data_IF_247210229225
#
_entry.id   IF_247210229225
#
_cell.length_a   1.000
_cell.length_b   1.000
_cell.length_c   1.000
_cell.angle_alpha   90.00
_cell.angle_beta   90.00
_cell.angle_gamma   90.00
#
_symmetry.space_group_name_H-M   'P 1'
#
loop_
_entity.id
_entity.type
_entity.pdbx_description
1 polymer ?
#
# COMPACT_ATOMS: atom_id res chain seq x y z
N UNK A 1 18.89 2.36 24.06
CA UNK A 1 17.62 1.86 24.93
C UNK A 1 16.21 1.80 23.78
N UNK A 2 16.32 2.93 23.38
CA UNK A 2 15.12 3.64 23.24
C UNK A 2 14.93 2.85 21.57
N UNK A 3 15.48 2.60 20.68
CA UNK A 3 15.63 2.49 19.20
C UNK A 3 15.44 0.92 19.05
N UNK A 4 16.08 -0.03 20.03
CA UNK A 4 15.51 -1.34 20.47
C UNK A 4 14.12 -1.47 20.58
N UNK A 5 13.44 -0.73 21.57
CA UNK A 5 12.03 -1.14 22.27
C UNK A 5 11.00 -0.91 20.63
N UNK A 6 11.53 0.21 19.56
CA UNK A 6 10.68 0.40 19.01
C UNK A 6 10.71 -0.67 17.87
N UNK A 7 11.91 -1.15 17.46
CA UNK A 7 12.13 -2.28 16.56
C UNK A 7 11.39 -3.52 17.14
N UNK A 8 11.14 -3.78 18.47
CA UNK A 8 10.61 -4.92 18.74
C UNK A 8 8.80 -4.47 18.43
N UNK A 9 8.78 -3.40 18.78
CA UNK A 9 7.05 -3.06 18.80
C UNK A 9 6.92 -3.09 17.03
N UNK A 10 7.50 -2.40 16.05
CA UNK A 10 7.54 -2.85 14.64
C UNK A 10 7.23 -4.06 14.09
N UNK A 11 7.99 -5.29 14.90
CA UNK A 11 7.88 -6.93 14.96
C UNK A 11 6.73 -7.34 14.95
N UNK A 12 6.18 -6.81 16.23
CA UNK A 12 4.87 -7.24 17.22
C UNK A 12 3.82 -6.38 16.34
N UNK A 13 4.06 -5.44 15.85
CA UNK A 13 2.93 -4.73 14.80
C UNK A 13 2.76 -5.20 13.42
N UNK A 14 4.10 -5.81 12.66
CA UNK A 14 3.46 -6.52 11.95
C UNK A 14 3.16 -8.03 11.81
N UNK A 15 3.37 -8.42 12.72
CA UNK A 15 2.77 -9.93 13.13
C UNK A 15 1.39 -9.80 13.33
N UNK A 16 1.29 -8.74 14.48
CA UNK A 16 -0.61 -8.78 15.04
C UNK A 16 -1.27 -8.42 13.44
N UNK A 17 -0.37 -7.49 13.17
CA UNK A 17 -1.28 -7.23 11.39
C UNK A 17 -1.97 -8.48 10.15
N UNK A 18 -0.51 -9.42 10.39
CA UNK A 18 -0.55 -10.51 9.63
C UNK A 18 -1.80 -11.35 9.74
N UNK A 19 -1.79 -11.36 11.10
CA UNK A 19 -2.66 -12.45 12.04
C UNK A 19 -3.96 -12.30 11.94
N UNK A 20 -4.41 -10.37 11.98
CA UNK A 20 -5.31 -9.77 11.50
C UNK A 20 -6.10 -9.95 10.10
N UNK A 21 -4.72 -10.05 9.32
CA UNK A 21 -5.62 -10.41 8.12
C UNK A 21 -5.52 -11.62 7.53
N UNK A 22 -4.83 -12.13 8.19
CA UNK A 22 -5.48 -14.10 8.39
C UNK A 22 -6.68 -13.88 8.82
N UNK A 23 -7.02 -13.72 9.87
CA UNK A 23 -8.64 -13.75 10.69
C UNK A 23 -9.50 -13.18 9.54
N UNK A 24 -9.23 -12.30 8.89
CA UNK A 24 -10.53 -12.04 7.88
C UNK A 24 -10.21 -12.53 6.62
N UNK A 25 -9.61 -13.80 6.44
CA UNK A 25 -9.32 -14.68 5.41
C UNK A 25 -9.04 -13.54 3.89
N UNK A 26 -8.31 -12.19 5.11
CA UNK A 26 -7.35 -10.86 3.98
C UNK A 26 -6.04 -12.30 3.39
N UNK A 27 -6.18 -12.76 2.94
CA UNK A 27 -5.30 -13.87 2.56
C UNK A 27 -4.20 -12.39 1.51
N UNK A 28 -3.38 -11.83 2.11
CA UNK A 28 -2.15 -11.45 1.59
C UNK A 28 -0.86 -11.86 2.10
N UNK A 29 -0.74 -13.69 0.92
CA UNK A 29 0.08 -14.54 1.27
C UNK A 29 0.86 -13.97 0.61
N UNK A 30 1.93 -13.08 1.69
CA UNK A 30 3.45 -12.23 1.13
C UNK A 30 4.23 -13.40 0.77
N UNK A 31 4.19 -14.82 0.90
CA UNK A 31 5.05 -15.58 0.56
C UNK A 31 5.20 -16.45 -0.69
N UNK A 32 3.63 -16.47 -1.48
CA UNK A 32 3.37 -17.23 -2.72
C UNK A 32 3.07 -16.52 -3.76
N UNK A 33 3.97 -15.05 -3.67
CA UNK A 33 3.82 -14.24 -5.14
C UNK A 33 4.04 -14.69 -5.57
N UNK A 34 3.35 -15.50 -7.22
CA UNK A 34 3.21 -15.41 -8.35
C UNK A 34 2.56 -14.53 -8.54
N UNK A 35 2.21 -13.35 -9.36
CA UNK A 35 2.26 -12.61 -10.14
C UNK A 35 0.45 -11.94 -10.01
N UNK A 36 -0.34 -12.23 -9.42
CA UNK A 36 -2.26 -12.16 -9.42
C UNK A 36 -3.05 -11.47 -8.18
N UNK A 37 -2.77 -10.84 -7.45
CA UNK A 37 -3.58 -10.35 -6.90
C UNK A 37 -4.20 -9.20 -6.92
N UNK A 38 -4.02 -8.61 -8.25
CA UNK A 38 -4.95 -7.09 -8.91
C UNK A 38 -6.17 -8.52 -9.71
N UNK A 39 -6.17 -9.81 -10.11
CA UNK A 39 -6.95 -10.12 -10.83
C UNK A 39 -7.36 -11.66 -9.67
N UNK A 40 -7.05 -11.56 -8.52
CA UNK A 40 -8.15 -12.62 -7.68
C UNK A 40 -9.57 -11.96 -7.47
N UNK A 41 -9.65 -10.48 -7.36
CA UNK A 41 -10.86 -9.90 -7.17
C UNK A 41 -11.89 -11.02 -8.37
N UNK A 42 -11.22 -11.67 -9.48
CA UNK A 42 -11.87 -12.28 -10.57
C UNK A 42 -12.03 -14.19 -10.19
N UNK A 43 -10.80 -14.36 -9.04
CA UNK A 43 -10.61 -16.20 -8.81
C UNK A 43 -11.04 -16.18 -7.83
N UNK A 44 -11.07 -15.75 -6.51
CA UNK A 44 -10.79 -15.79 -5.38
C UNK A 44 -12.56 -15.99 -4.68
N UNK A 45 -13.38 -15.75 -5.48
CA UNK A 45 -14.78 -14.99 -5.05
C UNK A 45 -15.71 -14.24 -4.55
N UNK A 46 -13.95 -13.54 -3.97
CA UNK A 46 -15.00 -12.10 -3.29
C UNK A 46 -15.68 -11.03 -3.76
N UNK A 47 -16.61 -10.41 -3.52
CA UNK A 47 -16.90 -9.45 -4.27
C UNK A 47 -15.86 -8.07 -4.17
N UNK A 48 -16.31 -7.03 -4.28
CA UNK A 48 -15.63 -5.57 -4.51
C UNK A 48 -15.99 -4.92 -3.22
N UNK A 49 -17.52 -5.54 -3.02
CA UNK A 49 -18.26 -4.81 -1.57
C UNK A 49 -17.52 -5.47 -0.30
N UNK A 50 -17.04 -7.22 -0.64
CA UNK A 50 -16.24 -7.62 0.39
C UNK A 50 -15.00 -7.25 0.91
N UNK A 51 -14.60 -6.74 -0.37
CA UNK A 51 -12.89 -6.56 -0.23
C UNK A 51 -12.91 -5.21 0.70
N UNK A 52 -14.18 -4.23 0.56
CA UNK A 52 -13.78 -3.08 0.88
C UNK A 52 -14.22 -3.21 2.31
N UNK A 53 -15.25 -3.87 3.17
CA UNK A 53 -15.45 -3.90 4.46
C UNK A 53 -14.38 -4.35 4.85
N UNK A 54 -13.80 -6.13 4.57
CA UNK A 54 -11.99 -6.40 4.82
C UNK A 54 -11.43 -5.06 5.08
N UNK A 55 -11.10 -4.29 4.16
CA UNK A 55 -10.11 -2.86 4.08
C UNK A 55 -10.96 -2.14 5.20
N UNK A 56 -12.05 -1.78 5.59
CA UNK A 56 -12.43 -0.65 6.41
C UNK A 56 -11.95 -1.26 7.68
N UNK A 57 -12.36 -3.44 7.76
CA UNK A 57 -12.20 -3.55 9.64
C UNK A 57 -10.50 -3.25 9.90
N UNK A 58 -9.78 -3.80 8.80
CA UNK A 58 -8.43 -3.57 8.87
C UNK A 58 -7.66 -2.24 9.22
N UNK A 59 -8.07 -1.21 8.72
CA UNK A 59 -8.01 0.41 8.80
C UNK A 59 -8.88 0.75 10.71
N UNK A 60 -9.99 0.16 11.01
CA UNK A 60 -10.15 0.28 12.18
C UNK A 60 -9.55 -0.22 12.92
N UNK A 61 -8.75 -1.69 13.33
CA UNK A 61 -7.81 -2.63 13.65
C UNK A 61 -6.51 -1.83 13.61
N UNK A 62 -6.51 -1.26 13.28
CA UNK A 62 -4.67 -0.36 13.27
C UNK A 62 -4.87 1.03 14.32
N UNK A 63 -6.29 1.48 13.75
CA UNK A 63 -6.40 2.67 14.31
C UNK A 63 -6.53 2.17 16.01
N UNK A 64 -7.54 1.20 16.72
CA UNK A 64 -7.11 0.77 17.91
C UNK A 64 -6.25 0.17 18.42
N UNK A 65 -5.11 -0.54 17.40
CA UNK A 65 -4.29 -1.31 18.04
C UNK A 65 -2.82 -0.03 18.20
N UNK A 66 -2.98 0.96 17.42
CA UNK A 66 -2.25 2.25 17.95
C UNK A 66 -2.14 3.10 18.84
N UNK A 67 -3.61 2.71 19.21
CA UNK A 67 -3.84 3.86 19.87
C UNK A 67 -3.34 4.12 21.40
N UNK A 68 -2.72 3.15 21.68
CA UNK A 68 -1.67 3.47 23.03
C UNK A 68 -0.53 4.48 22.52
N UNK A 69 0.10 4.10 21.81
CA UNK A 69 1.54 4.50 21.54
C UNK A 69 1.13 6.16 20.73
N UNK A 70 1.79 6.71 21.01
CA UNK A 70 2.03 8.58 20.90
C UNK A 70 2.31 8.47 19.67
N UNK A 71 1.79 10.10 19.06
CA UNK A 71 1.74 10.03 17.76
C UNK A 71 2.94 9.85 17.09
N UNK A 72 4.19 10.25 17.24
CA UNK A 72 5.21 10.58 17.01
C UNK A 72 5.88 8.61 16.73
N UNK A 73 5.46 7.88 17.62
CA UNK A 73 5.67 6.21 17.62
C UNK A 73 4.70 5.65 16.76
N UNK A 74 3.70 5.69 16.70
CA UNK A 74 2.01 5.68 15.73
C UNK A 74 2.78 5.80 14.06
N UNK A 75 3.53 7.22 13.95
CA UNK A 75 4.25 7.71 12.50
C UNK A 75 4.85 6.55 12.43
N UNK A 76 6.68 6.35 13.07
CA UNK A 76 7.29 5.56 12.87
C UNK A 76 7.00 3.97 12.21
N UNK A 77 6.11 3.59 13.22
CA UNK A 77 5.44 2.21 13.07
C UNK A 77 4.89 2.11 11.88
N UNK A 78 4.21 3.26 11.47
CA UNK A 78 3.78 2.94 9.99
C UNK A 78 4.67 3.33 8.57
N UNK A 79 5.60 4.08 9.07
CA UNK A 79 6.78 4.13 8.09
C UNK A 79 7.90 3.55 8.39
N UNK A 80 7.72 2.09 9.40
CA UNK A 80 8.03 0.78 9.12
C UNK A 80 7.89 -0.04 8.37
N UNK A 81 6.36 -0.05 8.43
CA UNK A 81 6.06 -1.09 7.06
C UNK A 81 6.31 -0.83 6.38
N UNK A 82 5.95 0.43 5.40
CA UNK A 82 6.16 1.53 4.21
C UNK A 82 7.15 1.63 3.63
N UNK A 83 8.09 1.68 4.26
CA UNK A 83 9.37 2.03 3.69
C UNK A 83 10.36 0.48 2.84
N UNK A 84 10.44 -0.36 3.66
CA UNK A 84 10.42 -1.99 2.67
C UNK A 84 9.51 -2.21 2.13
N UNK A 85 8.67 -1.98 2.00
CA UNK A 85 7.11 -2.28 0.21
C UNK A 85 7.77 -0.71 -0.94
N UNK A 86 8.34 0.31 -0.62
CA UNK A 86 8.28 0.96 -1.48
C UNK A 86 10.13 0.83 -1.89
N UNK A 87 11.06 0.66 -0.86
CA UNK A 87 12.24 0.39 -1.18
C UNK A 87 11.99 -0.91 -2.62
N UNK A 88 11.87 -1.53 -2.47
CA UNK A 88 11.10 -2.94 -3.39
C UNK A 88 10.52 -2.63 -4.28
N UNK A 89 9.47 -1.63 -4.56
CA UNK A 89 9.02 -0.71 -5.75
C UNK A 89 9.85 -0.21 -6.28
N UNK A 90 10.86 0.64 -6.05
CA UNK A 90 12.02 1.76 -6.32
C UNK A 90 13.03 0.87 -7.07
N UNK A 91 13.48 -0.55 -6.28
CA UNK A 91 14.90 -1.45 -6.53
C UNK A 91 14.08 -1.92 -7.87
N UNK A 92 12.23 -2.76 -8.12
CA UNK A 92 12.44 -3.29 -9.24
C UNK A 92 11.84 -1.91 -10.71
N UNK A 93 11.93 -0.65 -9.84
CA UNK A 93 11.68 0.58 -11.10
C UNK A 93 13.22 0.50 -12.27
N UNK A 94 12.59 -0.13 -13.36
CA UNK A 94 13.42 0.03 -14.21
C UNK A 94 14.77 -1.33 -14.40
N UNK A 95 14.03 -2.20 -13.45
CA UNK A 95 14.65 -3.55 -13.72
C UNK A 95 13.61 -4.66 -14.65
N UNK A 96 12.45 -4.59 -14.97
CA UNK A 96 11.71 -4.57 -15.52
C UNK A 96 11.93 -5.56 -16.90
N UNK A 97 12.45 -6.64 -17.35
CA UNK A 97 12.88 -7.10 -18.69
C UNK A 97 11.42 -8.07 -19.04
N UNK A 98 10.74 -8.37 -18.55
CA UNK A 98 9.91 -9.58 -19.09
C UNK A 98 8.40 -9.25 -18.10
N UNK A 99 7.10 -9.65 -19.16
CA UNK A 99 5.87 -9.64 -18.44
C UNK A 99 5.80 -10.14 -17.47
N UNK A 100 6.62 -11.06 -16.80
CA UNK A 100 6.05 -11.30 -15.34
C UNK A 100 7.30 -10.62 -14.49
N UNK A 101 7.97 -9.47 -15.09
CA UNK A 101 8.66 -8.66 -13.52
C UNK A 101 8.04 -7.43 -13.78
N UNK A 102 7.30 -6.86 -14.98
CA UNK A 102 5.84 -6.28 -14.90
C UNK A 102 5.36 -6.30 -13.93
N UNK A 103 4.41 -7.78 -14.24
CA UNK A 103 3.16 -7.88 -13.46
C UNK A 103 3.70 -7.90 -12.14
N UNK A 104 4.98 -8.39 -11.17
CA UNK A 104 5.67 -8.42 -9.93
C UNK A 104 5.83 -6.77 -9.68
N UNK A 105 6.13 -6.16 -10.42
CA UNK A 105 5.93 -4.56 -9.97
C UNK A 105 4.65 -3.98 -9.76
N UNK A 106 3.55 -4.38 -10.74
CA UNK A 106 2.72 -3.66 -10.81
C UNK A 106 2.00 -4.11 -9.29
N UNK A 107 2.20 -5.88 -8.78
CA UNK A 107 1.45 -6.29 -7.64
C UNK A 107 2.09 -5.42 -6.43
N UNK A 108 3.48 -5.15 -6.50
CA UNK A 108 3.93 -4.14 -5.47
C UNK A 108 3.92 -3.29 -5.46
N UNK A 109 3.50 -2.27 -6.45
CA UNK A 109 2.65 -1.22 -6.62
C UNK A 109 1.05 -1.25 -5.83
N UNK A 110 0.47 -2.12 -6.13
CA UNK A 110 -1.05 -2.42 -5.67
C UNK A 110 -0.60 -2.69 -3.97
N UNK A 111 0.11 -3.09 -3.46
CA UNK A 111 0.42 -3.38 -1.80
C UNK A 111 0.78 -2.27 -1.41
N UNK A 112 1.72 -1.41 -2.10
CA UNK A 112 2.50 -0.12 -1.88
C UNK A 112 0.89 1.21 -1.34
N UNK A 113 0.18 0.87 -2.43
CA UNK A 113 -1.35 1.76 -2.33
C UNK A 113 -2.01 1.27 -0.99
N UNK A 114 -2.42 0.00 -1.15
CA UNK A 114 -3.18 -0.17 -0.26
C UNK A 114 -2.45 0.10 1.38
N UNK A 115 -1.28 -0.51 1.54
CA UNK A 115 -0.65 -0.04 2.58
C UNK A 115 -0.82 1.41 2.80
N UNK A 116 -0.08 2.38 1.93
CA UNK A 116 -0.36 3.77 2.16
C UNK A 116 -1.62 4.03 2.53
N UNK A 117 -2.86 3.82 1.94
CA UNK A 117 -4.21 4.04 1.89
C UNK A 117 -4.40 3.99 3.75
N UNK A 118 -3.98 2.47 3.91
CA UNK A 118 -4.76 2.15 5.44
C UNK A 118 -3.53 3.32 6.70
N UNK A 119 -2.29 3.28 6.33
CA UNK A 119 -1.59 3.99 7.26
C UNK A 119 -1.45 5.69 7.44
N UNK A 120 -1.82 5.92 6.42
CA UNK A 120 -1.52 7.50 5.83
C UNK A 120 -2.61 8.63 6.65
N UNK A 121 -3.31 8.01 7.62
CA UNK A 121 -3.95 8.80 8.95
C UNK A 121 -2.92 9.11 10.18
N UNK A 122 -2.10 7.96 10.04
CA UNK A 122 -0.58 8.01 11.39
C UNK A 122 0.60 8.96 10.57
N UNK A 123 0.50 9.25 9.68
CA UNK A 123 1.67 10.01 9.13
C UNK A 123 1.75 11.69 9.38
N UNK A 124 2.76 11.92 8.94
CA UNK A 124 2.59 13.38 9.30
C UNK A 124 2.28 14.07 7.87
N UNK A 125 2.43 15.38 7.56
CA UNK A 125 2.10 16.01 6.21
C UNK A 125 3.38 16.11 5.09
N UNK A 126 4.53 15.93 6.20
CA UNK A 126 5.96 15.77 4.96
C UNK A 126 5.94 14.17 4.57
N UNK A 127 5.50 13.12 5.62
CA UNK A 127 5.58 11.89 5.39
C UNK A 127 4.50 11.68 4.08
N UNK A 128 3.44 12.08 4.74
CA UNK A 128 2.39 11.80 3.47
C UNK A 128 2.85 11.88 2.05
N UNK A 129 3.38 12.95 2.04
CA UNK A 129 3.92 13.74 0.22
C UNK A 129 4.94 13.01 0.13
N UNK A 130 6.13 12.52 0.87
CA UNK A 130 6.79 11.50 0.57
C UNK A 130 6.81 9.71 0.06
N UNK A 131 5.70 9.54 0.37
CA UNK A 131 5.32 8.13 -0.12
C UNK A 131 4.01 8.50 -1.12
N UNK A 132 3.44 9.87 -1.20
CA UNK A 132 2.66 10.19 -2.47
C UNK A 132 2.82 10.31 -3.38
N UNK A 133 4.38 10.74 -3.41
CA UNK A 133 4.79 11.75 -4.71
C UNK A 133 5.37 10.92 -5.95
N UNK A 134 5.96 9.58 -5.05
CA UNK A 134 6.42 8.72 -6.07
C UNK A 134 5.60 8.06 -7.37
N UNK A 135 4.42 8.03 -6.55
CA UNK A 135 3.10 6.54 -6.83
C UNK A 135 2.23 7.60 -7.96
N UNK A 136 2.67 9.04 -7.60
CA UNK A 136 1.42 10.49 -8.56
C UNK A 136 2.54 10.36 -9.77
N UNK A 137 3.74 10.45 -9.43
CA UNK A 137 4.93 10.52 -10.64
C UNK A 137 4.57 8.83 -11.78
N UNK A 138 4.41 7.72 -10.83
CA UNK A 138 4.24 6.51 -11.53
C UNK A 138 2.87 6.66 -12.10
N UNK A 139 1.97 7.07 -11.80
CA UNK A 139 0.11 7.36 -12.32
C UNK A 139 0.53 7.92 -13.34
N UNK A 140 1.22 9.69 -13.43
CA UNK A 140 1.44 10.24 -14.33
C UNK A 140 1.46 9.57 -15.68
N UNK A 141 3.21 8.80 -15.44
CA UNK A 141 3.92 7.89 -16.55
C UNK A 141 3.10 6.63 -17.23
N UNK A 142 1.90 6.23 -16.65
CA UNK A 142 0.90 5.38 -16.88
C UNK A 142 -0.08 5.85 -17.94
N UNK A 143 -0.38 6.60 -17.48
CA UNK A 143 -1.68 7.69 -18.22
C UNK A 143 -0.97 8.09 -19.66
N UNK A 144 0.27 8.71 -19.33
CA UNK A 144 0.71 9.49 -20.80
C UNK A 144 1.12 8.19 -21.25
N UNK A 145 1.34 6.92 -20.95
CA UNK A 145 2.00 5.85 -22.31
C UNK A 145 0.32 5.19 -23.15
N UNK A 146 -0.80 5.38 -22.16
CA UNK A 146 -2.06 4.71 -22.21
C UNK A 146 -2.68 5.60 -23.67
N UNK A 147 -3.36 4.63 -24.72
CA UNK A 147 -4.32 5.42 -25.54
C UNK A 147 -5.13 6.69 -25.09
N UNK A 148 -5.33 7.42 -25.80
CA UNK A 148 -5.96 8.53 -26.08
C UNK A 148 -7.95 7.94 -25.58
N UNK A 149 -8.13 7.05 -26.27
CA UNK A 149 -9.32 5.93 -26.07
C UNK A 149 -9.87 5.24 -24.91
N UNK A 150 -8.30 5.21 -24.14
CA UNK A 150 -8.59 3.87 -22.82
C UNK A 150 -9.44 4.80 -21.59
N UNK A 151 -10.47 5.54 -22.16
CA UNK A 151 -10.46 6.32 -20.75
C UNK A 151 -11.42 5.57 -19.82
N UNK A 152 -11.79 4.28 -19.82
CA UNK A 152 -11.84 3.40 -18.60
C UNK A 152 -11.39 2.65 -18.14
N UNK A 153 -9.74 2.63 -18.64
CA UNK A 153 -9.12 1.90 -17.50
C UNK A 153 -7.97 3.15 -16.83
N UNK A 154 -8.22 4.89 -17.74
CA UNK A 154 -7.68 5.41 -17.11
C UNK A 154 -8.27 5.91 -15.43
N UNK A 155 -9.74 5.69 -15.94
CA UNK A 155 -10.24 5.91 -14.76
C UNK A 155 -9.89 5.00 -13.34
N UNK A 156 -10.16 4.03 -13.89
CA UNK A 156 -9.94 2.77 -13.09
C UNK A 156 -8.64 2.70 -12.51
N UNK A 157 -7.62 3.28 -13.33
CA UNK A 157 -5.97 3.76 -12.76
C UNK A 157 -6.14 4.78 -11.52
N UNK A 158 -6.91 5.80 -12.07
CA UNK A 158 -7.31 6.99 -11.11
C UNK A 158 -8.15 6.54 -9.75
N UNK A 159 -9.06 5.76 -9.38
CA UNK A 159 -9.32 5.22 -8.41
C UNK A 159 -8.48 4.93 -7.84
N UNK A 160 -7.80 3.65 -8.03
CA UNK A 160 -6.56 2.86 -7.37
C UNK A 160 -5.82 3.91 -7.25
N UNK A 161 -4.89 4.89 -7.36
CA UNK A 161 -4.19 6.21 -6.82
C UNK A 161 -4.93 7.32 -5.97
N UNK A 162 -5.97 7.09 -6.23
CA UNK A 162 -6.40 8.28 -5.72
C UNK A 162 -6.00 8.45 -4.36
N UNK A 163 -6.09 7.71 -3.35
CA UNK A 163 -5.52 7.54 -1.59
C UNK A 163 -4.05 8.81 -2.20
N UNK A 164 -2.94 8.74 -2.92
CA UNK A 164 -1.71 9.45 -3.22
C UNK A 164 -2.09 10.34 -3.92
N UNK A 165 -3.13 10.88 -4.75
CA UNK A 165 -3.86 12.17 -5.43
C UNK A 165 -4.38 12.62 -4.45
N UNK A 166 -5.04 12.28 -3.41
CA UNK A 166 -5.92 13.48 -2.59
C UNK A 166 -4.94 13.89 -1.79
N UNK A 167 -3.39 13.61 -1.39
CA UNK A 167 -2.78 14.13 -0.37
C UNK A 167 -2.47 15.32 -1.23
N UNK A 168 -2.33 16.85 -0.57
CA UNK A 168 -1.86 17.97 -1.36
C UNK A 168 -0.56 18.19 -1.79
N UNK A 169 -0.39 18.59 -3.33
CA UNK A 169 1.04 18.83 -3.13
C UNK A 169 1.62 19.43 -1.97
N UNK A 170 3.22 19.20 -1.84
CA UNK A 170 3.74 19.79 -0.99
C UNK A 170 4.59 21.26 -1.39
N UNK A 171 4.34 22.62 -0.65
CA UNK A 171 4.64 24.09 -1.55
C UNK A 171 5.74 23.30 -1.13
N UNK A 172 6.51 23.60 -1.93
CA UNK A 172 7.70 23.96 -2.59
C UNK A 172 8.08 25.69 -1.87
#
# INVERSE_FOLDING_TARGET
MAVKQLEEHLEKFALALSDKMDELGADLDIGDLEGVEALQAMEGGISPEEALEKSQEIEAWIKDYLKPYRKLDQEKLAIGLLNPIYDDIFDMAGQAESDDDLSLFMLNVMHGLSTFSMLKSFLSEKNLSTYAEPMRSLYTMLIDDMDEDAEEQKESLKTLFQPCLDVPEAKS
#
